data_IF_335403051333
#
_entry.id   IF_335403051333
#
_cell.length_a   1.000
_cell.length_b   1.000
_cell.length_c   1.000
_cell.angle_alpha   90.00
_cell.angle_beta   90.00
_cell.angle_gamma   90.00
#
_symmetry.space_group_name_H-M   'P 1'
#
loop_
_entity.id
_entity.type
_entity.pdbx_description
1 polymer ?
#
# COMPACT_ATOMS: atom_id res chain seq x y z
N UNK A 1 -11.91 -11.86 24.93
CA UNK A 1 -10.69 -12.21 23.83
C UNK A 1 -10.81 -12.10 22.71
N UNK A 2 -11.98 -12.08 21.84
CA UNK A 2 -12.27 -11.67 20.31
C UNK A 2 -12.13 -10.27 20.13
N UNK A 3 -12.49 -9.44 21.15
CA UNK A 3 -12.85 -7.43 21.26
C UNK A 3 -11.47 -7.63 21.34
N UNK A 4 -10.46 -8.17 21.88
CA UNK A 4 -8.84 -7.13 22.52
C UNK A 4 -7.70 -7.94 21.05
N UNK A 5 -8.45 -9.11 20.48
CA UNK A 5 -7.56 -9.47 19.48
C UNK A 5 -8.00 -8.26 18.11
N UNK A 6 -9.43 -7.91 17.76
CA UNK A 6 -9.93 -7.24 16.80
C UNK A 6 -9.38 -5.46 16.81
N UNK A 7 -9.22 -5.18 18.20
CA UNK A 7 -8.60 -4.09 18.83
C UNK A 7 -6.67 -3.69 18.18
N UNK A 8 -6.14 -5.07 18.78
CA UNK A 8 -4.64 -4.89 18.22
C UNK A 8 -4.47 -4.61 17.19
N UNK A 9 -5.41 -5.49 16.22
CA UNK A 9 -5.40 -5.58 14.89
C UNK A 9 -5.81 -3.74 14.45
N UNK A 10 -7.01 -3.39 14.28
CA UNK A 10 -7.07 -1.96 14.45
C UNK A 10 -6.34 -0.93 14.81
N UNK A 11 -5.38 -1.20 15.88
CA UNK A 11 -4.71 -0.02 16.14
C UNK A 11 -3.55 0.04 15.30
N UNK A 12 -2.69 -1.15 15.34
CA UNK A 12 -1.76 -1.42 14.18
C UNK A 12 -1.94 -1.14 12.71
N UNK A 13 -3.21 -1.26 12.09
CA UNK A 13 -3.59 -0.61 10.77
C UNK A 13 -3.39 0.72 10.83
N UNK A 14 -4.31 1.52 12.37
CA UNK A 14 -4.54 3.02 11.62
C UNK A 14 -3.27 3.66 12.40
N UNK A 15 -2.24 3.47 13.24
CA UNK A 15 -0.73 3.51 13.06
C UNK A 15 -0.09 3.62 11.74
N UNK A 16 0.06 2.59 11.22
CA UNK A 16 0.99 2.48 10.39
C UNK A 16 0.02 3.18 9.04
N UNK A 17 -0.94 3.54 8.98
CA UNK A 17 -1.64 4.70 7.68
C UNK A 17 -1.00 5.95 8.67
N UNK A 18 -1.47 6.18 9.60
CA UNK A 18 -1.43 7.32 10.25
C UNK A 18 0.25 8.08 9.88
N UNK A 19 0.81 7.41 10.15
CA UNK A 19 2.84 7.13 10.52
C UNK A 19 3.39 7.88 9.04
N UNK A 20 2.53 6.53 7.74
CA UNK A 20 2.98 6.64 6.68
C UNK A 20 2.58 8.48 6.38
N UNK A 21 1.40 8.82 6.84
CA UNK A 21 0.83 10.11 6.21
C UNK A 21 1.41 11.19 6.98
N UNK A 22 1.99 11.28 8.03
CA UNK A 22 2.94 11.86 8.80
C UNK A 22 4.36 12.24 8.01
N UNK A 23 4.78 10.96 7.78
CA UNK A 23 6.10 11.05 6.90
C UNK A 23 6.25 11.42 6.07
N UNK A 24 4.99 11.06 5.09
CA UNK A 24 5.13 12.27 3.08
C UNK A 24 4.89 13.74 3.77
N UNK A 25 4.03 14.28 5.10
CA UNK A 25 3.78 15.51 5.13
C UNK A 25 4.75 16.09 5.38
N UNK A 26 5.80 15.44 6.44
CA UNK A 26 7.20 16.07 6.99
C UNK A 26 8.09 16.28 5.52
N UNK A 27 7.92 15.25 4.47
CA UNK A 27 9.04 15.41 3.48
C UNK A 27 8.82 16.73 2.77
N UNK A 28 7.38 16.85 2.79
CA UNK A 28 6.87 17.93 2.21
C UNK A 28 6.93 19.48 3.19
N UNK A 29 7.69 19.19 4.16
CA UNK A 29 8.17 20.52 5.22
C UNK A 29 6.80 21.28 5.65
N UNK A 30 5.75 20.49 5.28
CA UNK A 30 4.07 21.16 5.44
C UNK A 30 3.83 21.23 6.89
N UNK A 31 4.66 20.74 8.38
CA UNK A 31 4.42 20.91 9.55
C UNK A 31 5.44 21.18 10.56
N UNK A 32 4.95 22.41 10.96
CA UNK A 32 6.17 22.68 12.36
C UNK A 32 4.89 23.16 13.79
N UNK A 33 3.28 22.35 13.46
CA UNK A 33 2.40 22.37 14.71
C UNK A 33 2.21 21.52 15.81
N UNK A 34 2.32 21.62 16.78
CA UNK A 34 2.82 20.37 17.49
C UNK A 34 1.35 19.64 17.85
N UNK A 35 0.27 20.09 16.92
CA UNK A 35 -0.99 19.16 17.46
C UNK A 35 -1.59 18.93 15.79
N UNK A 36 -0.92 18.43 14.82
CA UNK A 36 -1.33 18.04 13.92
C UNK A 36 -1.62 16.65 13.89
N UNK A 37 -0.74 15.84 14.50
CA UNK A 37 -0.88 14.53 14.29
C UNK A 37 -1.77 13.69 15.54
N UNK A 38 -2.16 14.49 16.13
CA UNK A 38 -3.88 14.57 16.81
C UNK A 38 -4.97 14.64 16.36
N UNK A 39 -5.04 16.17 15.50
CA UNK A 39 -6.16 16.25 14.29
C UNK A 39 -6.48 15.65 13.43
N UNK A 40 -5.26 14.88 12.92
CA UNK A 40 -5.21 13.93 11.72
C UNK A 40 -5.98 12.59 12.40
N UNK A 41 -5.05 12.14 13.37
CA UNK A 41 -5.61 10.85 14.11
C UNK A 41 -7.78 10.55 14.12
N UNK A 42 -7.98 12.03 14.99
CA UNK A 42 -9.45 12.76 15.28
C UNK A 42 -10.49 12.43 13.94
N UNK A 43 -9.85 13.08 13.00
CA UNK A 43 -10.41 13.48 12.02
C UNK A 43 -10.84 11.30 10.89
N UNK A 44 -9.32 10.68 11.06
CA UNK A 44 -9.29 9.64 10.70
C UNK A 44 -10.45 8.36 11.19
N UNK A 45 -10.52 8.64 12.11
CA UNK A 45 -11.19 7.98 13.48
C UNK A 45 -13.10 8.38 12.75
N UNK A 46 -12.93 9.84 12.79
CA UNK A 46 -14.60 10.60 12.60
C UNK A 46 -15.20 10.00 11.19
N UNK A 47 -13.87 9.99 10.36
CA UNK A 47 -14.42 9.45 9.09
C UNK A 47 -14.33 8.05 9.06
N UNK A 48 -14.08 7.60 9.20
CA UNK A 48 -14.34 5.85 9.71
C UNK A 48 -15.14 5.28 10.58
N UNK A 49 -15.90 5.88 11.47
CA UNK A 49 -17.02 5.68 12.27
C UNK A 49 -18.24 6.15 11.81
N UNK A 50 -17.84 6.85 10.37
CA UNK A 50 -19.59 7.39 9.74
C UNK A 50 -19.71 6.40 8.86
N UNK A 51 -18.23 5.93 8.08
CA UNK A 51 -18.02 4.94 7.16
C UNK A 51 -18.31 3.32 7.76
N UNK A 52 -18.37 3.28 8.94
CA UNK A 52 -18.43 2.08 9.80
C UNK A 52 -20.37 1.87 9.81
N UNK A 53 -21.56 2.76 10.48
CA UNK A 53 -22.35 2.92 10.49
C UNK A 53 -23.59 1.70 9.36
N UNK A 54 -22.95 1.87 8.10
CA UNK A 54 -24.02 1.37 7.31
C UNK A 54 -24.02 -0.34 7.57
N UNK A 55 -22.57 -0.87 8.03
CA UNK A 55 -22.26 -2.08 8.76
C UNK A 55 -22.94 -2.52 10.23
N UNK A 56 -23.33 -1.57 10.36
CA UNK A 56 -24.31 -2.27 11.96
C UNK A 56 -26.10 -2.23 11.66
N UNK A 57 -26.40 -2.24 10.19
CA UNK A 57 -27.96 -2.20 9.93
C UNK A 57 -28.09 -3.67 9.56
N UNK A 58 -29.31 -3.70 9.61
CA UNK A 58 -29.94 -5.35 9.63
C UNK A 58 -29.10 -5.77 7.85
N UNK A 59 -28.90 -5.39 7.26
CA UNK A 59 -28.19 -5.90 6.01
C UNK A 59 -26.53 -5.87 6.04
N UNK A 60 -26.11 -5.55 7.29
CA UNK A 60 -24.67 -5.30 7.36
C UNK A 60 -23.84 -6.62 7.34
N UNK A 61 -24.36 -7.24 7.53
CA UNK A 61 -23.85 -8.46 7.44
C UNK A 61 -23.46 -9.03 5.75
N UNK A 62 -24.50 -8.92 4.75
CA UNK A 62 -23.91 -8.62 3.64
C UNK A 62 -23.00 -7.42 3.43
N UNK A 63 -22.73 -6.60 3.40
CA UNK A 63 -21.97 -5.28 3.18
C UNK A 63 -20.94 -5.99 3.58
N UNK A 64 -20.56 -6.84 4.76
CA UNK A 64 -18.97 -7.12 5.65
C UNK A 64 -19.08 -8.06 4.70
N UNK A 65 -19.22 -8.89 4.33
CA UNK A 65 -18.84 -9.81 3.45
C UNK A 65 -18.90 -9.36 2.70
N UNK A 66 -18.99 -8.95 1.63
CA UNK A 66 -19.12 -8.52 0.21
C UNK A 66 -17.43 -7.51 0.04
N UNK A 67 -17.50 -6.83 1.45
CA UNK A 67 -16.39 -5.74 1.46
C UNK A 67 -14.63 -6.32 1.76
N UNK A 68 -15.31 -7.89 2.60
CA UNK A 68 -13.82 -8.68 2.83
C UNK A 68 -13.93 -9.25 1.51
N UNK A 69 -14.59 -10.41 1.25
CA UNK A 69 -13.81 -11.21 0.28
C UNK A 69 -13.98 -10.97 -1.54
N UNK A 70 -14.33 -9.60 -1.85
CA UNK A 70 -14.68 -9.27 -2.78
C UNK A 70 -13.83 -8.31 -3.10
N UNK A 71 -13.80 -7.05 -1.94
CA UNK A 71 -12.95 -6.18 -2.28
C UNK A 71 -11.96 -5.96 -1.69
N UNK A 72 -11.34 -6.18 -0.19
CA UNK A 72 -10.23 -6.01 0.45
C UNK A 72 -9.58 -7.16 -0.56
N UNK A 73 -9.69 -8.45 -0.31
CA UNK A 73 -9.07 -9.51 -0.81
C UNK A 73 -8.46 -9.52 -1.86
N UNK A 74 -9.21 -9.50 -2.84
CA UNK A 74 -8.81 -9.03 -3.98
C UNK A 74 -7.55 -8.18 -4.24
N UNK A 75 -7.88 -6.60 -4.00
CA UNK A 75 -7.22 -5.64 -3.87
C UNK A 75 -5.99 -5.68 -3.39
N UNK A 76 -5.87 -6.38 -1.94
CA UNK A 76 -4.82 -6.40 -0.98
C UNK A 76 -3.88 -7.73 -1.93
N UNK A 77 -4.22 -8.46 -2.70
CA UNK A 77 -3.58 -9.63 -3.23
C UNK A 77 -2.79 -9.07 -4.47
N UNK A 78 -3.65 -7.95 -5.22
CA UNK A 78 -2.92 -7.55 -6.09
C UNK A 78 -1.70 -6.30 -5.80
N UNK A 79 -2.04 -5.68 -4.98
CA UNK A 79 -0.64 -4.64 -4.55
C UNK A 79 0.06 -5.68 -3.75
N UNK A 80 -0.19 -6.41 -3.26
CA UNK A 80 0.63 -7.29 -2.60
C UNK A 80 2.43 -7.93 -3.45
N UNK A 81 1.10 -8.96 -4.88
CA UNK A 81 1.89 -8.81 -6.05
C UNK A 81 3.43 -7.76 -6.65
N UNK A 82 2.50 -6.32 -6.79
CA UNK A 82 3.24 -5.28 -7.25
C UNK A 82 4.44 -5.15 -5.44
N UNK A 83 4.18 -5.32 -4.69
CA UNK A 83 5.35 -4.67 -3.84
C UNK A 83 6.16 -5.94 -3.62
N UNK A 84 5.71 -7.45 -3.92
CA UNK A 84 6.92 -8.05 -3.47
C UNK A 84 7.78 -7.93 -5.08
N UNK A 85 6.77 -8.13 -6.39
CA UNK A 85 7.72 -7.49 -7.71
C UNK A 85 8.21 -6.68 -7.15
N UNK A 86 8.17 -5.00 -7.17
CA UNK A 86 9.08 -4.04 -6.92
C UNK A 86 10.40 -4.20 -5.85
N UNK A 87 10.33 -4.95 -4.85
CA UNK A 87 11.17 -5.65 -3.75
C UNK A 87 12.08 -6.46 -4.69
N UNK A 88 12.02 -7.63 -4.78
CA UNK A 88 12.86 -8.39 -5.55
C UNK A 88 13.48 -8.51 -7.07
N UNK A 89 12.90 -7.25 -7.66
CA UNK A 89 13.42 -7.58 -9.16
C UNK A 89 13.68 -5.82 -9.51
N UNK A 90 13.15 -4.93 -8.96
CA UNK A 90 13.24 -4.04 -9.27
C UNK A 90 14.41 -3.43 -8.20
N UNK A 91 13.92 -3.52 -6.93
CA UNK A 91 15.30 -3.15 -5.77
C UNK A 91 16.26 -4.36 -5.86
N UNK A 92 16.16 -5.71 -6.31
CA UNK A 92 16.97 -6.61 -6.10
C UNK A 92 17.22 -7.42 -4.82
N UNK A 93 17.00 -8.55 -5.04
CA UNK A 93 17.10 -9.47 -3.32
C UNK A 93 18.51 -9.61 -3.14
N UNK A 94 19.42 -8.75 -3.59
CA UNK A 94 20.66 -8.85 -3.12
C UNK A 94 21.23 -7.75 -2.30
N UNK A 95 20.90 -6.02 -2.65
CA UNK A 95 20.64 -5.42 -1.95
C UNK A 95 19.93 -5.28 -0.55
N UNK A 96 18.55 -5.92 -0.27
CA UNK A 96 17.86 -6.26 0.35
C UNK A 96 18.82 -6.72 1.29
N UNK A 97 19.50 -8.09 1.21
CA UNK A 97 20.56 -8.99 1.89
C UNK A 97 21.39 -8.55 2.45
N UNK A 98 22.09 -7.53 1.90
CA UNK A 98 22.99 -6.25 1.99
C UNK A 98 23.00 -5.60 3.48
N UNK A 99 21.59 -4.38 2.58
CA UNK A 99 20.86 -4.24 4.29
C UNK A 99 20.47 -4.52 4.96
N UNK A 100 19.90 -5.63 5.13
CA UNK A 100 19.39 -6.92 6.31
C UNK A 100 20.26 -6.89 7.32
N UNK A 101 21.89 -7.46 6.49
CA UNK A 101 22.88 -7.94 7.35
C UNK A 101 23.47 -6.47 7.84
N UNK A 102 23.27 -5.50 7.74
CA UNK A 102 23.73 -4.23 7.70
C UNK A 102 22.84 -3.69 9.55
N UNK A 103 21.53 -3.69 9.44
CA UNK A 103 20.77 -4.05 10.12
C UNK A 103 20.82 -4.23 11.09
N UNK A 104 21.19 -5.55 11.14
CA UNK A 104 20.56 -7.03 12.34
C UNK A 104 22.18 -8.13 12.90
N UNK A 105 23.03 -7.17 11.65
CA UNK A 105 24.92 -7.61 11.31
C UNK A 105 24.63 -9.18 11.50
N UNK A 106 23.43 -10.31 11.06
CA UNK A 106 23.73 -11.05 10.77
C UNK A 106 23.72 -11.56 9.21
N UNK A 107 24.37 -12.45 8.40
CA UNK A 107 24.13 -12.57 7.38
C UNK A 107 22.72 -13.95 6.79
N UNK A 108 22.05 -13.29 5.95
CA UNK A 108 21.01 -14.05 5.55
C UNK A 108 21.32 -15.29 5.05
N UNK A 109 20.87 -16.33 5.22
CA UNK A 109 20.54 -17.79 4.53
C UNK A 109 20.38 -17.61 3.15
N UNK A 110 20.81 -18.49 2.53
CA UNK A 110 20.80 -18.86 0.71
C UNK A 110 19.28 -18.97 0.63
N UNK A 111 18.54 -20.04 1.74
CA UNK A 111 17.41 -20.72 1.55
C UNK A 111 16.24 -19.29 1.82
N UNK A 112 16.54 -18.45 2.51
CA UNK A 112 15.17 -17.39 3.03
C UNK A 112 15.20 -16.05 1.41
N UNK A 113 16.53 -16.35 1.35
CA UNK A 113 16.67 -15.79 -0.62
C UNK A 113 16.00 -15.92 -1.36
N UNK A 114 16.44 -17.32 -1.99
CA UNK A 114 15.08 -17.93 -2.67
C UNK A 114 13.77 -17.72 -2.14
N UNK A 115 13.35 -18.73 -1.36
CA UNK A 115 12.26 -18.43 -0.65
C UNK A 115 11.61 -16.94 -0.93
N UNK A 116 12.24 -15.95 -1.04
CA UNK A 116 11.98 -14.99 -1.18
C UNK A 116 11.73 -14.22 -2.56
N UNK A 117 12.63 -14.51 -3.54
CA UNK A 117 12.28 -14.01 -4.94
C UNK A 117 11.68 -14.97 -5.46
N UNK A 118 11.44 -16.83 -5.15
CA UNK A 118 10.40 -17.24 -6.00
C UNK A 118 8.91 -17.83 -5.45
N UNK A 119 9.52 -18.07 -3.82
CA UNK A 119 7.86 -18.90 -2.71
C UNK A 119 7.34 -18.05 -3.29
N UNK A 120 7.48 -16.71 -2.72
CA UNK A 120 6.50 -15.45 -2.06
C UNK A 120 5.82 -14.75 -3.38
N UNK A 121 6.37 -14.97 -4.69
CA UNK A 121 5.16 -13.93 -5.29
C UNK A 121 5.19 -15.15 -6.47
N UNK A 122 5.27 -16.36 -6.41
CA UNK A 122 4.34 -17.90 -6.78
C UNK A 122 3.31 -17.88 -6.14
N UNK A 123 3.56 -18.10 -4.98
CA UNK A 123 2.29 -18.37 -4.21
C UNK A 123 1.41 -17.37 -4.42
N UNK A 124 1.19 -15.39 -3.98
CA UNK A 124 0.46 -14.94 -4.13
C UNK A 124 -0.28 -14.88 -5.65
N UNK A 125 0.65 -15.16 -6.76
CA UNK A 125 0.13 -15.43 -7.95
C UNK A 125 -0.51 -16.24 -8.24
N UNK A 126 -0.40 -17.63 -7.59
CA UNK A 126 -1.02 -18.64 -7.58
C UNK A 126 -2.42 -17.99 -6.94
N UNK A 127 -2.54 -17.65 -5.48
CA UNK A 127 -4.27 -17.33 -5.01
C UNK A 127 -4.43 -16.44 -5.33
N UNK A 128 -3.56 -15.21 -6.62
CA UNK A 128 -4.67 -14.10 -7.83
C UNK A 128 -5.32 -15.09 -8.72
N UNK A 129 -4.81 -16.07 -9.12
CA UNK A 129 -5.36 -16.98 -10.22
C UNK A 129 -6.17 -17.75 -9.73
N UNK A 130 -6.13 -18.73 -8.66
CA UNK A 130 -7.62 -18.96 -7.51
C UNK A 130 -8.83 -17.55 -7.33
N UNK A 131 -8.19 -16.84 -6.93
CA UNK A 131 -9.18 -15.67 -6.90
C UNK A 131 -10.19 -15.28 -7.63
N UNK A 132 -9.45 -15.04 -9.09
CA UNK A 132 -10.06 -14.36 -10.17
C UNK A 132 -10.80 -15.85 -10.78
N UNK A 133 -10.63 -17.06 -10.80
CA UNK A 133 -11.59 -18.16 -11.34
C UNK A 133 -12.89 -18.12 -10.42
N UNK A 134 -12.59 -18.05 -8.84
CA UNK A 134 -13.92 -18.12 -8.00
C UNK A 134 -14.66 -16.69 -8.54
N UNK A 135 -13.69 -15.61 -8.92
CA UNK A 135 -14.72 -14.13 -8.78
C UNK A 135 -15.90 -14.48 -9.47
N UNK A 136 -16.55 -15.35 -10.59
CA UNK A 136 -17.38 -15.61 -11.40
C UNK A 136 -18.60 -16.22 -10.36
N UNK A 137 -18.29 -16.90 -9.62
CA UNK A 137 -19.07 -17.51 -8.73
C UNK A 137 -19.81 -16.15 -7.32
N UNK A 138 -20.45 -15.23 -8.02
CA UNK A 138 -20.94 -14.33 -7.10
C UNK A 138 -22.30 -14.85 -5.93
N UNK A 139 -22.13 -15.89 -5.37
CA UNK A 139 -22.84 -16.57 -4.57
C UNK A 139 -22.20 -16.51 -3.39
N UNK A 140 -23.22 -16.38 -2.45
CA UNK A 140 -23.27 -16.52 -0.78
C UNK A 140 -23.90 -17.05 -0.22
N UNK A 141 -23.68 -18.25 0.65
CA UNK A 141 -24.39 -19.17 1.39
C UNK A 141 -24.51 -18.35 2.67
N UNK A 142 -25.78 -18.15 3.45
CA UNK A 142 -25.95 -17.48 4.38
C UNK A 142 -27.10 -17.99 4.86
N UNK A 143 -26.69 -18.55 6.24
CA UNK A 143 -28.21 -19.26 6.83
C UNK A 143 -28.76 -20.55 5.85
N UNK A 144 -28.13 -21.09 5.07
CA UNK A 144 -29.11 -21.86 4.08
C UNK A 144 -29.88 -21.25 2.50
N UNK A 145 -29.62 -20.01 2.39
CA UNK A 145 -30.33 -19.43 1.59
C UNK A 145 -28.98 -18.87 0.79
N UNK A 146 -28.97 -19.38 -0.44
CA UNK A 146 -27.41 -18.41 -1.65
C UNK A 146 -28.58 -17.28 -1.78
N UNK A 147 -27.75 -16.24 -1.65
CA UNK A 147 -27.69 -14.94 -2.00
C UNK A 147 -27.03 -14.68 -3.27
N UNK A 148 -27.38 -13.80 -4.53
CA UNK A 148 -26.51 -14.20 -5.40
C UNK A 148 -26.18 -12.30 -5.57
N UNK A 149 -25.13 -12.29 -5.52
CA UNK A 149 -24.41 -10.47 -5.72
C UNK A 149 -25.25 -9.99 -6.95
N UNK A 150 -25.52 -9.11 -7.13
CA UNK A 150 -25.96 -8.27 -8.46
C UNK A 150 -24.94 -7.63 -9.00
N UNK A 151 -24.48 -7.69 -10.36
CA UNK A 151 -23.67 -7.28 -11.27
C UNK A 151 -23.14 -6.03 -11.47
N UNK A 152 -23.36 -4.90 -10.40
CA UNK A 152 -22.61 -3.47 -10.01
C UNK A 152 -22.02 -3.89 -8.63
N UNK A 153 -21.91 -5.01 -8.26
CA UNK A 153 -21.22 -5.05 -7.12
C UNK A 153 -19.59 -5.62 -8.02
N UNK A 154 -19.48 -6.31 -8.56
CA UNK A 154 -18.25 -6.64 -9.35
C UNK A 154 -18.02 -5.43 -9.76
N UNK A 155 -18.16 -4.54 -10.53
CA UNK A 155 -18.28 -3.45 -11.04
C UNK A 155 -17.22 -2.50 -10.05
N UNK A 156 -18.10 -2.53 -8.74
CA UNK A 156 -17.96 -1.58 -7.63
C UNK A 156 -16.01 -2.03 -6.99
N UNK A 157 -15.85 -3.02 -6.91
CA UNK A 157 -14.54 -3.75 -6.76
C UNK A 157 -14.03 -3.40 -7.82
N UNK A 158 -14.00 -3.73 -8.80
CA UNK A 158 -13.11 -3.04 -9.58
C UNK A 158 -12.56 -1.65 -9.63
N UNK A 159 -13.30 -0.91 -9.43
CA UNK A 159 -12.90 0.41 -8.61
C UNK A 159 -12.17 0.57 -7.65
N UNK A 160 -12.38 0.05 -6.53
CA UNK A 160 -11.72 0.04 -5.49
C UNK A 160 -10.39 -0.39 -5.27
N UNK A 161 -10.24 -1.64 -6.26
CA UNK A 161 -9.26 -2.29 -6.57
C UNK A 161 -8.17 -1.32 -7.72
N UNK A 162 -8.73 -0.24 -8.61
CA UNK A 162 -8.14 0.34 -9.62
C UNK A 162 -7.74 1.89 -8.56
N UNK A 163 -8.49 2.53 -7.72
CA UNK A 163 -8.37 3.41 -6.97
C UNK A 163 -6.62 3.29 -5.54
N UNK A 164 -7.07 1.91 -5.11
CA UNK A 164 -5.76 0.90 -4.50
C UNK A 164 -4.38 1.43 -5.31
N UNK A 165 -4.55 0.89 -6.67
CA UNK A 165 -3.23 1.02 -7.30
C UNK A 165 -3.17 2.62 -8.03
N UNK A 166 -3.85 2.59 -8.14
CA UNK A 166 -3.76 4.71 -9.22
C UNK A 166 -2.59 5.40 -7.98
N UNK A 167 -2.08 5.38 -7.01
CA UNK A 167 -1.11 5.80 -6.16
C UNK A 167 0.16 5.57 -6.78
N UNK A 168 0.02 4.39 -7.19
CA UNK A 168 1.65 4.04 -8.20
C UNK A 168 2.53 4.82 -9.03
N UNK A 169 1.31 4.73 -10.49
CA UNK A 169 1.73 5.35 -11.29
C UNK A 169 1.56 6.75 -11.49
N UNK A 170 0.53 7.46 -10.28
CA UNK A 170 1.20 9.01 -9.82
C UNK A 170 2.39 8.86 -9.68
N UNK A 171 2.67 8.50 -8.87
CA UNK A 171 3.74 8.74 -7.91
C UNK A 171 5.14 8.93 -8.76
N UNK A 172 5.26 7.79 -9.72
CA UNK A 172 5.63 7.51 -10.81
C UNK A 172 5.81 8.79 -12.39
N UNK A 173 5.13 9.30 -12.60
CA UNK A 173 4.91 10.42 -13.17
C UNK A 173 5.21 11.43 -12.90
N UNK A 174 4.72 11.77 -11.35
CA UNK A 174 5.09 12.82 -10.56
C UNK A 174 6.69 12.68 -10.52
N UNK A 175 7.51 12.06 -9.99
CA UNK A 175 8.72 11.98 -10.03
C UNK A 175 9.29 11.75 -11.68
N UNK A 176 8.79 11.23 -12.32
CA UNK A 176 9.77 11.74 -13.45
C UNK A 176 9.32 12.93 -14.24
N UNK A 177 8.27 13.74 -13.54
CA UNK A 177 8.19 15.04 -14.23
C UNK A 177 9.12 16.16 -13.07
N UNK A 178 8.68 15.43 -12.21
CA UNK A 178 10.35 16.66 -11.00
C UNK A 178 11.59 16.64 -11.86
N UNK A 179 11.71 15.11 -11.75
CA UNK A 179 13.27 15.25 -12.15
C UNK A 179 13.45 15.51 -13.31
N UNK A 180 12.76 15.34 -14.00
CA UNK A 180 12.83 16.21 -15.82
C UNK A 180 12.90 17.16 -15.69
N UNK A 181 12.10 18.34 -14.59
CA UNK A 181 11.99 19.75 -14.42
C UNK A 181 13.22 20.17 -13.61
N UNK A 182 14.17 19.46 -12.42
CA UNK A 182 15.39 19.27 -12.16
C UNK A 182 16.24 18.97 -13.11
N UNK A 183 16.32 18.45 -13.84
CA UNK A 183 17.50 18.23 -14.81
C UNK A 183 17.62 19.31 -15.34
N UNK A 184 16.90 19.77 -16.18
CA UNK A 184 16.78 20.86 -16.76
C UNK A 184 17.01 22.13 -16.20
N UNK A 185 16.89 22.17 -14.95
CA UNK A 185 17.30 23.59 -14.33
C UNK A 185 18.42 23.05 -13.91
N UNK A 186 19.08 22.01 -13.40
CA UNK A 186 20.39 21.77 -13.21
C UNK A 186 21.85 22.08 -14.86
N UNK A 187 20.87 21.76 -15.62
CA UNK A 187 21.69 21.52 -16.95
C UNK A 187 21.95 23.35 -17.25
N UNK A 188 20.35 24.15 -17.11
CA UNK A 188 20.54 25.48 -17.14
C UNK A 188 21.30 26.21 -16.52
N UNK A 189 21.61 25.83 -14.89
CA UNK A 189 22.65 26.53 -14.19
C UNK A 189 24.26 25.78 -14.12
N UNK A 190 24.65 24.52 -15.32
CA UNK A 190 25.70 24.12 -15.87
C UNK A 190 25.74 24.94 -17.25
N UNK A 191 25.21 25.12 -17.97
CA UNK A 191 25.38 25.65 -19.28
C UNK A 191 25.38 27.47 -18.31
N UNK A 192 25.19 28.36 -17.21
CA UNK A 192 25.41 29.71 -16.83
C UNK A 192 26.70 29.72 -16.18
N UNK A 193 27.14 28.57 -15.17
CA UNK A 193 27.74 28.88 -14.15
C UNK A 193 29.51 28.07 -14.54
N UNK A 194 29.24 27.04 -15.72
CA UNK A 194 30.83 26.21 -16.19
C UNK A 194 30.83 25.39 -15.28
N UNK A 195 29.96 24.66 -13.79
CA UNK A 195 30.57 23.86 -12.84
C UNK A 195 29.39 22.98 -12.88
N UNK A 196 29.89 21.92 -12.93
CA UNK A 196 28.52 20.46 -12.45
C UNK A 196 28.41 20.32 -10.91
N UNK A 197 27.94 20.64 -9.81
CA UNK A 197 27.12 20.43 -9.12
C UNK A 197 27.18 18.59 -9.13
N UNK A 198 28.47 17.89 -8.58
CA UNK A 198 27.80 16.85 -9.01
C UNK A 198 27.59 16.09 -7.12
N UNK A 199 26.70 16.40 -6.69
CA UNK A 199 26.02 15.34 -5.51
C UNK A 199 26.59 15.95 -4.22
N UNK A 200 26.28 16.90 -3.62
CA UNK A 200 26.48 17.42 -2.01
C UNK A 200 25.56 15.97 -1.28
N UNK A 201 25.69 15.49 -0.02
CA UNK A 201 25.29 15.35 0.76
C UNK A 201 23.85 15.45 1.54
N UNK A 202 23.97 16.81 1.53
CA UNK A 202 22.68 17.36 1.61
C UNK A 202 21.19 16.61 0.98
N UNK A 203 21.22 16.43 -0.63
CA UNK A 203 20.29 15.60 -1.26
C UNK A 203 19.85 14.33 -0.32
N UNK A 204 20.72 13.55 0.15
CA UNK A 204 19.92 12.73 0.82
C UNK A 204 18.79 13.33 1.91
N UNK A 205 18.92 14.18 2.47
CA UNK A 205 18.04 14.65 3.75
C UNK A 205 16.42 15.21 2.70
N UNK A 206 16.20 15.17 1.72
CA UNK A 206 15.02 15.54 0.97
C UNK A 206 14.54 14.39 -0.26
N UNK A 207 14.75 13.23 0.48
CA UNK A 207 14.14 11.91 0.08
C UNK A 207 12.96 11.95 0.97
#
# INVERSE_FOLDING_TARGET
>A
MLVTLGLGSSIGATESFLTAVCDEITIFNINKKKYFREGLTFGFLSISFLLSIPNACQGGYYLVQYLDQYTCGTSLLVVSLFQCFAIVYVYGIYNLSVNLQRQTGQKIYFTTRFILKFCVPLLILFMLVFNFITADILETSVGGHVYTFPRWSLTTSWFVLLAGLLPIPINMICQYCFVRKRAKQEQEQVLKEGVCPRLKWKHWLKI
#
